data_IF_612908551505
#
_entry.id   IF_612908551505
#
_cell.length_a   1.000
_cell.length_b   1.000
_cell.length_c   1.000
_cell.angle_alpha   90.00
_cell.angle_beta   90.00
_cell.angle_gamma   90.00
#
_symmetry.space_group_name_H-M   'P 1'
#
loop_
_entity.id
_entity.type
_entity.pdbx_description
1 polymer ?
#
# COMPACT_ATOMS: atom_id res chain seq x y z
N UNK A 1 -6.36 -32.86 -3.41
CA UNK A 1 -5.18 -33.26 -3.40
C UNK A 1 -4.84 -31.93 -4.52
N UNK A 2 -4.20 -31.34 -4.12
CA UNK A 2 -3.87 -30.05 -5.08
C UNK A 2 -2.48 -30.30 -5.79
N UNK A 3 -2.71 -30.31 -7.78
CA UNK A 3 -1.51 -30.83 -8.16
C UNK A 3 -0.62 -29.54 -7.96
N UNK A 4 0.27 -29.65 -7.01
CA UNK A 4 1.31 -28.63 -7.06
C UNK A 4 1.90 -27.71 -8.96
N UNK A 5 1.00 -27.01 -9.38
CA UNK A 5 1.42 -26.54 -10.32
C UNK A 5 3.22 -26.52 -10.51
N UNK A 6 4.03 -27.42 -11.40
CA UNK A 6 5.71 -26.90 -11.70
C UNK A 6 5.75 -26.03 -12.45
N UNK A 7 6.24 -25.55 -11.90
CA UNK A 7 6.43 -23.43 -12.13
C UNK A 7 7.29 -23.86 -13.79
N UNK A 8 6.46 -22.91 -14.73
CA UNK A 8 7.37 -23.06 -16.07
C UNK A 8 9.22 -22.50 -15.85
N UNK A 9 9.85 -23.16 -16.62
CA UNK A 9 11.13 -22.67 -16.91
C UNK A 9 10.78 -21.28 -16.92
N UNK A 10 10.15 -20.30 -17.85
CA UNK A 10 10.09 -19.33 -18.34
C UNK A 10 9.46 -18.41 -17.04
N UNK A 11 9.27 -18.70 -16.30
CA UNK A 11 8.42 -18.37 -14.83
C UNK A 11 9.92 -18.41 -13.98
N UNK A 12 10.62 -19.54 -13.54
CA UNK A 12 12.04 -19.50 -13.52
C UNK A 12 12.97 -18.96 -13.45
N UNK A 13 13.08 -18.22 -15.12
CA UNK A 13 14.13 -17.35 -14.98
C UNK A 13 13.70 -16.48 -15.15
N UNK A 14 12.10 -15.73 -14.97
CA UNK A 14 11.76 -14.38 -14.97
C UNK A 14 11.97 -13.76 -13.76
N UNK A 15 11.52 -14.68 -12.55
CA UNK A 15 12.05 -14.51 -11.42
C UNK A 15 13.29 -13.96 -10.76
N UNK A 16 14.61 -14.80 -11.27
CA UNK A 16 15.76 -15.23 -11.16
C UNK A 16 16.37 -13.48 -11.74
N UNK A 17 16.18 -13.31 -13.09
CA UNK A 17 16.46 -12.01 -13.22
C UNK A 17 15.52 -10.95 -12.75
N UNK A 18 14.45 -11.03 -12.15
CA UNK A 18 13.42 -9.66 -11.31
C UNK A 18 14.06 -9.63 -9.89
N UNK A 19 14.90 -10.57 -9.60
CA UNK A 19 15.29 -10.52 -7.92
C UNK A 19 16.89 -10.04 -7.70
N UNK A 20 17.30 -9.88 -8.81
CA UNK A 20 18.73 -9.40 -9.36
C UNK A 20 18.73 -8.45 -8.89
N UNK A 21 19.95 -8.02 -8.35
CA UNK A 21 20.36 -6.34 -7.45
C UNK A 21 20.20 -5.25 -8.79
N UNK A 22 19.82 -3.99 -8.63
CA UNK A 22 20.18 -3.26 -9.47
C UNK A 22 21.77 -2.74 -10.32
N UNK A 23 22.86 -3.15 -9.60
CA UNK A 23 23.84 -3.15 -9.95
C UNK A 23 24.79 -4.09 -10.83
N UNK A 24 24.01 -5.86 -10.33
CA UNK A 24 24.03 -6.96 -11.45
C UNK A 24 22.76 -6.66 -12.46
N UNK A 25 21.66 -6.35 -12.39
CA UNK A 25 20.69 -6.15 -13.38
C UNK A 25 21.03 -4.74 -14.89
N UNK A 26 21.82 -3.71 -14.10
CA UNK A 26 22.32 -3.25 -15.04
C UNK A 26 23.53 -3.38 -15.90
N UNK A 27 24.02 -4.55 -15.47
CA UNK A 27 25.24 -5.09 -16.47
C UNK A 27 24.75 -5.89 -17.20
N UNK A 28 23.66 -6.77 -17.21
CA UNK A 28 23.13 -7.74 -18.19
C UNK A 28 22.88 -7.01 -19.70
N UNK A 29 23.40 -7.96 -20.65
CA UNK A 29 23.37 -7.35 -21.58
C UNK A 29 21.93 -7.93 -22.46
N UNK A 30 20.68 -6.79 -21.60
CA UNK A 30 19.14 -6.28 -21.57
C UNK A 30 19.10 -6.43 -23.33
N UNK A 31 19.64 -6.25 -24.32
CA UNK A 31 19.64 -6.04 -25.88
C UNK A 31 19.33 -7.18 -26.17
N UNK A 32 19.58 -8.78 -25.72
CA UNK A 32 19.57 -9.93 -25.82
C UNK A 32 18.28 -10.23 -25.76
N UNK A 33 17.77 -9.64 -24.69
CA UNK A 33 16.20 -10.85 -24.48
C UNK A 33 15.02 -9.80 -25.28
N UNK A 34 13.97 -10.70 -25.63
CA UNK A 34 12.89 -10.33 -26.24
C UNK A 34 12.18 -8.85 -25.98
N UNK A 35 11.72 -8.21 -26.74
CA UNK A 35 11.01 -6.76 -26.33
C UNK A 35 9.70 -7.53 -25.63
N UNK A 36 9.18 -8.52 -26.33
CA UNK A 36 7.91 -8.69 -25.13
C UNK A 36 8.42 -9.85 -23.96
N UNK A 37 9.36 -9.54 -23.32
CA UNK A 37 9.81 -9.85 -21.89
C UNK A 37 10.38 -8.83 -21.14
N UNK A 38 10.87 -7.73 -21.82
CA UNK A 38 11.55 -6.33 -20.70
C UNK A 38 10.42 -5.83 -20.23
N UNK A 39 9.19 -5.83 -20.86
CA UNK A 39 8.08 -4.85 -20.25
C UNK A 39 7.22 -5.40 -18.57
N UNK A 40 6.85 -7.27 -18.79
CA UNK A 40 6.81 -7.83 -17.86
C UNK A 40 8.00 -8.14 -17.02
N UNK A 41 9.28 -7.94 -17.24
CA UNK A 41 10.31 -8.12 -16.35
C UNK A 41 10.22 -6.79 -15.63
N UNK A 42 10.45 -5.60 -16.15
CA UNK A 42 10.35 -4.58 -15.18
C UNK A 42 9.57 -4.18 -14.91
N UNK A 43 8.26 -4.41 -15.14
CA UNK A 43 6.82 -4.60 -14.50
C UNK A 43 6.98 -5.49 -12.90
N UNK A 44 7.29 -6.75 -12.99
CA UNK A 44 8.00 -7.83 -11.90
C UNK A 44 9.02 -7.33 -10.81
N UNK A 45 10.02 -6.61 -11.74
CA UNK A 45 11.04 -5.66 -11.12
C UNK A 45 10.46 -4.63 -9.79
N UNK A 46 9.73 -4.29 -10.49
CA UNK A 46 9.13 -2.75 -10.11
C UNK A 46 8.34 -3.47 -8.52
N UNK A 47 7.32 -4.45 -9.13
CA UNK A 47 6.21 -5.05 -7.96
C UNK A 47 7.03 -5.71 -6.79
N UNK A 48 8.31 -6.50 -7.02
CA UNK A 48 9.09 -6.88 -6.17
C UNK A 48 9.30 -5.93 -4.93
N UNK A 49 10.24 -4.89 -5.87
CA UNK A 49 10.96 -3.83 -5.27
C UNK A 49 9.83 -3.43 -4.28
N UNK A 50 8.55 -2.67 -4.12
CA UNK A 50 7.44 -2.20 -3.61
C UNK A 50 6.72 -3.43 -2.57
N UNK A 51 6.72 -4.82 -2.80
CA UNK A 51 6.46 -5.62 -1.99
C UNK A 51 7.48 -5.85 -1.05
N UNK A 52 9.22 -6.03 -1.24
CA UNK A 52 9.65 -5.64 0.08
C UNK A 52 9.87 -4.69 0.46
N UNK A 53 9.94 -3.32 0.30
CA UNK A 53 9.66 -1.89 0.96
C UNK A 53 8.32 -1.67 2.07
N UNK A 54 6.94 -2.29 1.41
CA UNK A 54 6.06 -2.24 2.07
C UNK A 54 6.54 -3.34 3.62
N UNK A 55 6.84 -4.16 3.36
CA UNK A 55 6.64 -5.42 4.53
C UNK A 55 8.11 -5.12 5.44
N UNK A 56 9.16 -4.15 4.93
CA UNK A 56 10.17 -3.66 5.30
C UNK A 56 10.44 -3.85 7.33
N UNK A 57 9.36 -2.87 7.84
CA UNK A 57 8.96 -2.55 8.75
C UNK A 57 8.26 -3.78 9.55
N UNK A 58 7.78 -4.70 9.16
CA UNK A 58 7.43 -5.83 9.97
C UNK A 58 8.40 -7.72 9.86
N UNK A 59 8.98 -7.50 8.53
CA UNK A 59 10.01 -8.84 8.45
C UNK A 59 10.90 -8.15 6.93
N UNK A 60 12.41 -8.68 7.25
CA UNK A 60 13.03 -8.44 5.93
C UNK A 60 13.20 -9.48 5.43
N UNK A 61 12.09 -9.10 4.16
CA UNK A 61 12.14 -10.44 2.99
C UNK A 61 12.65 -10.85 2.48
N UNK A 62 13.28 -11.92 2.40
CA UNK A 62 14.36 -12.39 1.22
C UNK A 62 14.09 -12.77 -0.43
N UNK A 63 14.66 -12.43 -0.89
CA UNK A 63 14.16 -13.02 -2.70
C UNK A 63 13.77 -14.12 -2.78
N UNK A 64 14.69 -15.54 -2.11
CA UNK A 64 14.16 -16.81 -2.76
C UNK A 64 12.89 -16.99 -1.80
N UNK A 65 12.62 -16.13 -0.90
CA UNK A 65 10.85 -16.67 -0.37
C UNK A 65 9.56 -15.67 -1.65
N UNK A 66 9.93 -14.82 -2.27
CA UNK A 66 9.23 -14.21 -3.26
C UNK A 66 9.14 -15.10 -4.47
N UNK A 67 7.66 -15.62 -4.60
CA UNK A 67 7.57 -16.76 -6.28
C UNK A 67 6.61 -15.78 -7.27
N UNK A 68 7.15 -16.07 -8.31
CA UNK A 68 6.52 -16.04 -9.40
C UNK A 68 4.98 -16.57 -10.40
N UNK A 69 4.23 -16.07 -10.67
CA UNK A 69 3.23 -16.92 -11.43
C UNK A 69 3.85 -17.20 -12.80
N UNK A 70 3.00 -17.78 -14.02
CA UNK A 70 3.81 -17.56 -15.48
C UNK A 70 2.56 -16.58 -16.19
N UNK A 71 2.04 -15.84 -15.61
CA UNK A 71 1.73 -14.46 -15.66
C UNK A 71 2.52 -12.98 -15.65
N UNK A 72 3.65 -13.67 -14.90
CA UNK A 72 5.28 -12.41 -14.70
C UNK A 72 4.60 -11.58 -13.91
N UNK A 73 4.12 -11.83 -12.42
CA UNK A 73 4.00 -11.16 -11.81
C UNK A 73 4.04 -11.99 -10.26
N UNK A 74 4.08 -11.78 -8.91
CA UNK A 74 4.39 -12.20 -7.74
C UNK A 74 2.94 -13.09 -7.52
N UNK A 75 3.22 -14.15 -7.23
CA UNK A 75 2.29 -15.67 -6.81
C UNK A 75 2.47 -15.11 -5.41
N UNK A 76 1.38 -14.38 -5.11
CA UNK A 76 0.75 -13.68 -3.64
C UNK A 76 0.82 -14.86 -2.50
N UNK A 77 -0.22 -15.60 -3.32
CA UNK A 77 -0.71 -16.92 -2.14
C UNK A 77 0.79 -17.61 -1.55
N UNK A 78 1.46 -18.12 -2.60
CA UNK A 78 2.84 -18.99 -2.46
C UNK A 78 3.89 -18.28 -1.48
N UNK A 79 3.78 -16.60 -2.40
CA UNK A 79 4.54 -16.05 -1.60
C UNK A 79 4.71 -15.63 0.01
N UNK A 80 3.29 -15.13 0.33
CA UNK A 80 2.79 -14.99 1.67
C UNK A 80 2.91 -16.42 2.45
N UNK A 81 2.78 -17.44 2.13
CA UNK A 81 2.79 -18.69 3.16
C UNK A 81 4.49 -18.86 3.39
N UNK A 82 5.30 -18.69 1.87
CA UNK A 82 6.50 -18.56 2.50
C UNK A 82 7.00 -17.78 3.46
N UNK A 83 6.84 -16.66 3.43
CA UNK A 83 6.90 -15.52 4.38
C UNK A 83 7.33 -15.83 5.61
N UNK A 84 5.38 -16.45 6.07
CA UNK A 84 5.23 -17.20 7.07
C UNK A 84 5.62 -18.16 7.77
N UNK A 85 5.92 -19.21 6.97
CA UNK A 85 6.85 -19.92 7.17
C UNK A 85 8.55 -19.98 7.52
N UNK A 86 8.67 -18.74 7.06
CA UNK A 86 10.23 -18.16 7.57
C UNK A 86 10.31 -17.57 8.83
N UNK A 87 9.42 -17.29 9.55
CA UNK A 87 9.70 -16.33 10.77
C UNK A 87 9.13 -16.69 12.11
N UNK A 88 9.41 -16.08 12.87
CA UNK A 88 8.97 -16.73 14.61
C UNK A 88 7.14 -16.40 14.27
N UNK A 89 5.91 -16.91 14.98
CA UNK A 89 4.88 -16.91 15.19
C UNK A 89 4.43 -15.42 15.56
N UNK A 90 5.39 -14.81 15.97
CA UNK A 90 4.65 -13.22 16.69
C UNK A 90 4.39 -12.32 15.44
N UNK A 91 5.87 -12.20 14.75
CA UNK A 91 6.39 -11.34 13.16
C UNK A 91 5.48 -12.71 11.96
N UNK A 92 5.04 -13.53 12.17
CA UNK A 92 3.91 -14.37 11.11
C UNK A 92 2.76 -13.73 11.49
N UNK A 93 2.16 -13.25 12.97
CA UNK A 93 1.10 -13.09 12.84
C UNK A 93 1.04 -11.25 12.42
N UNK A 94 1.73 -10.61 12.55
CA UNK A 94 2.00 -9.75 12.38
C UNK A 94 2.25 -9.26 10.65
N UNK A 95 3.02 -10.13 9.84
CA UNK A 95 2.71 -10.59 8.48
C UNK A 95 1.45 -10.59 7.80
N UNK A 96 0.70 -11.56 8.06
CA UNK A 96 -0.37 -12.27 8.16
C UNK A 96 -1.41 -11.06 8.36
N UNK A 97 -1.40 -10.31 9.62
CA UNK A 97 -2.52 -8.95 9.83
C UNK A 97 -2.25 -7.95 8.66
N UNK A 98 -0.94 -7.46 8.36
CA UNK A 98 -0.92 -6.19 7.70
C UNK A 98 -0.99 -6.76 5.86
N UNK A 99 -1.40 -8.09 5.22
CA UNK A 99 -1.86 -8.66 4.51
C UNK A 99 -3.47 -9.03 4.23
N UNK A 100 -4.16 -9.14 5.03
CA UNK A 100 -5.44 -9.11 5.75
C UNK A 100 -5.82 -10.55 5.13
N UNK A 101 -4.66 -11.73 5.63
CA UNK A 101 -5.04 -12.80 5.92
C UNK A 101 -5.68 -13.55 7.19
N UNK A 102 -6.82 -13.16 7.53
CA UNK A 102 -7.78 -13.23 8.88
C UNK A 102 -7.81 -15.14 8.87
N UNK A 103 -8.14 -16.38 8.05
CA UNK A 103 -7.64 -17.74 8.28
C UNK A 103 -6.37 -18.14 8.84
N UNK A 104 -5.61 -17.04 8.32
CA UNK A 104 -3.96 -17.68 8.75
C UNK A 104 -3.87 -17.14 10.21
N UNK A 105 -4.26 -15.76 10.32
CA UNK A 105 -4.29 -15.17 11.37
C UNK A 105 -4.71 -15.58 12.44
N UNK A 106 -6.05 -16.51 12.47
CA UNK A 106 -6.75 -17.33 13.79
C UNK A 106 -5.86 -18.64 13.47
N UNK A 107 -5.27 -18.89 12.86
CA UNK A 107 -4.47 -20.41 12.78
C UNK A 107 -3.69 -20.37 13.57
N UNK A 108 -2.73 -19.06 13.72
CA UNK A 108 -1.59 -18.91 13.86
C UNK A 108 -1.86 -18.24 15.51
N UNK A 109 -2.82 -17.77 15.83
CA UNK A 109 -3.21 -17.06 17.22
C UNK A 109 -3.50 -17.94 18.10
N UNK A 110 -4.54 -19.25 17.06
CA UNK A 110 -4.29 -20.59 18.41
C UNK A 110 -3.47 -21.33 18.58
N UNK A 111 -2.14 -21.45 17.74
CA UNK A 111 -0.90 -21.74 18.31
C UNK A 111 0.37 -20.75 19.23
N UNK A 112 -0.79 -19.63 19.41
CA UNK A 112 0.31 -18.59 20.14
C UNK A 112 0.12 -19.16 21.84
N UNK A 113 1.28 -18.77 22.63
CA UNK A 113 1.54 -19.25 24.01
C UNK A 113 0.53 -17.65 24.65
N UNK A 114 -0.06 -17.45 26.08
CA UNK A 114 -0.26 -16.24 26.80
C UNK A 114 0.75 -15.36 26.59
N UNK A 115 2.05 -15.36 26.49
CA UNK A 115 2.72 -14.20 26.43
C UNK A 115 2.85 -13.46 24.71
N UNK A 116 3.24 -14.41 24.03
CA UNK A 116 2.82 -13.73 22.70
C UNK A 116 1.60 -13.40 22.46
N UNK A 117 0.50 -13.90 22.67
CA UNK A 117 -0.83 -13.49 22.74
C UNK A 117 -0.74 -11.85 23.49
N UNK A 118 -0.50 -11.43 24.33
CA UNK A 118 0.15 -10.33 25.60
C UNK A 118 0.77 -9.26 24.73
N UNK A 119 1.69 -9.57 24.17
CA UNK A 119 2.60 -9.04 23.41
C UNK A 119 2.28 -8.29 21.85
N UNK A 120 1.34 -8.97 21.24
CA UNK A 120 0.51 -8.79 20.00
C UNK A 120 -0.36 -7.82 20.64
N UNK A 121 -1.54 -7.71 21.64
CA UNK A 121 -2.77 -7.53 21.89
C UNK A 121 -2.10 -5.66 22.10
N UNK A 122 -0.37 -5.99 22.67
CA UNK A 122 0.37 -4.19 23.06
C UNK A 122 1.19 -3.77 22.21
N UNK A 123 0.87 -4.58 21.03
CA UNK A 123 1.77 -3.80 19.67
C UNK A 123 1.02 -2.28 19.32
N UNK A 124 1.88 -1.75 18.91
CA UNK A 124 2.11 0.08 18.69
C UNK A 124 1.27 -0.62 16.92
N UNK A 125 1.18 -1.28 16.43
CA UNK A 125 0.32 -1.03 15.00
C UNK A 125 -1.15 -1.41 15.57
N UNK A 126 -1.89 -0.48 14.63
CA UNK A 126 -3.56 -0.49 14.80
C UNK A 126 -3.68 -1.80 14.24
N UNK A 127 -3.38 -2.11 13.11
CA UNK A 127 -3.97 -2.80 11.97
C UNK A 127 -3.66 -4.21 13.41
N UNK A 128 -2.36 -4.61 13.71
CA UNK A 128 -2.23 -6.29 14.49
C UNK A 128 -3.10 -6.37 15.53
N UNK A 129 -3.13 -4.92 15.97
CA UNK A 129 -3.97 -5.15 17.55
C UNK A 129 -5.41 -5.11 17.02
N UNK A 130 -6.16 -4.62 16.00
CA UNK A 130 -7.41 -4.59 15.40
C UNK A 130 -8.00 -5.99 15.02
N UNK A 131 -7.04 -6.84 14.20
CA UNK A 131 -7.27 -8.14 14.14
C UNK A 131 -7.32 -9.11 14.95
N UNK A 132 -6.01 -8.86 15.98
CA UNK A 132 -6.26 -9.54 17.33
C UNK A 132 -7.28 -9.40 18.09
N UNK A 133 -7.71 -8.34 18.60
CA UNK A 133 -9.41 -7.89 19.00
C UNK A 133 -10.63 -8.67 17.88
N UNK A 134 -10.57 -8.47 16.70
CA UNK A 134 -11.72 -9.34 16.08
C UNK A 134 -11.55 -10.74 15.99
N UNK A 135 -10.61 -11.31 16.47
CA UNK A 135 -10.41 -12.86 16.72
C UNK A 135 -10.88 -12.90 17.79
N UNK A 136 -10.66 -12.34 19.26
CA UNK A 136 -11.04 -12.46 20.26
C UNK A 136 -12.65 -11.83 20.35
N UNK A 137 -13.14 -11.17 19.47
CA UNK A 137 -14.59 -10.82 19.63
C UNK A 137 -14.57 -9.63 20.67
N UNK A 138 -13.68 -8.70 20.38
CA UNK A 138 -13.49 -7.76 21.22
C UNK A 138 -14.19 -6.58 20.33
N UNK A 139 -14.10 -5.29 20.71
CA UNK A 139 -14.92 -4.07 19.99
C UNK A 139 -13.27 -4.06 19.36
N UNK A 140 -13.37 -4.33 18.18
CA UNK A 140 -12.47 -4.00 17.00
C UNK A 140 -12.31 -2.52 16.39
N UNK A 141 -13.54 -2.19 16.00
CA UNK A 141 -14.01 -0.98 15.72
C UNK A 141 -13.50 0.40 15.80
N UNK A 142 -12.73 0.52 16.98
CA UNK A 142 -12.13 1.20 17.85
C UNK A 142 -10.79 1.80 17.14
N UNK A 143 -10.15 0.48 16.35
CA UNK A 143 -9.26 0.64 15.97
C UNK A 143 -9.21 1.12 14.06
N UNK A 144 -10.37 1.58 13.93
CA UNK A 144 -10.67 1.17 12.14
C UNK A 144 -9.94 2.51 11.34
N UNK A 145 -10.09 3.83 11.98
CA UNK A 145 -9.15 4.66 11.39
C UNK A 145 -7.64 5.01 11.32
N UNK A 146 -7.27 4.28 12.68
CA UNK A 146 -6.05 4.04 12.74
C UNK A 146 -5.09 3.62 11.72
N UNK A 147 -6.58 2.08 11.45
CA UNK A 147 -5.97 0.90 10.88
C UNK A 147 -5.40 1.16 9.18
N UNK A 148 -6.89 2.09 8.98
CA UNK A 148 -6.71 2.90 7.57
C UNK A 148 -5.94 3.55 7.52
N UNK A 149 -5.21 4.38 8.14
CA UNK A 149 -4.49 5.60 8.44
C UNK A 149 -3.04 4.88 8.65
N UNK A 150 -2.66 3.72 9.38
CA UNK A 150 -1.77 3.08 9.35
C UNK A 150 -1.30 2.34 7.92
N UNK A 151 -2.80 1.80 7.56
CA UNK A 151 -2.24 0.87 6.25
C UNK A 151 -1.85 1.82 4.94
N UNK A 152 -2.39 2.47 5.03
CA UNK A 152 -2.22 3.52 3.99
C UNK A 152 -0.48 4.69 3.97
N UNK A 153 0.07 4.57 4.98
CA UNK A 153 1.33 5.21 5.60
C UNK A 153 2.57 4.01 5.08
N UNK A 154 2.07 2.66 5.67
CA UNK A 154 2.77 1.94 5.34
C UNK A 154 2.75 1.22 3.40
N UNK A 155 2.08 1.62 3.28
CA UNK A 155 1.80 1.01 1.39
C UNK A 155 1.02 -0.32 1.82
N UNK A 156 0.08 -0.80 3.19
CA UNK A 156 -0.65 -1.70 3.20
C UNK A 156 -1.72 -2.16 2.59
N UNK A 157 -1.58 -2.35 0.96
CA UNK A 157 -3.03 -2.10 0.06
C UNK A 157 -3.89 -3.64 0.57
N UNK A 158 -3.68 -4.57 0.87
CA UNK A 158 -4.62 -5.90 1.41
C UNK A 158 -5.38 -5.08 2.69
N UNK A 159 -4.44 -4.93 3.44
CA UNK A 159 -5.11 -4.35 4.71
C UNK A 159 -6.30 -3.54 4.69
N UNK A 160 -5.30 -1.93 3.80
CA UNK A 160 -6.10 -0.79 3.63
C UNK A 160 -7.67 -0.93 3.15
N UNK A 161 -7.50 -2.37 1.82
CA UNK A 161 -8.99 -2.51 1.17
C UNK A 161 -9.79 -2.88 2.06
N UNK A 162 -9.46 -3.93 2.76
CA UNK A 162 -9.85 -4.77 4.16
C UNK A 162 -10.58 -3.98 4.81
N UNK A 163 -9.98 -3.35 5.00
CA UNK A 163 -10.57 -2.01 6.59
C UNK A 163 -11.70 -1.12 5.65
N UNK A 164 -11.57 -0.35 4.47
CA UNK A 164 -12.14 0.08 3.66
C UNK A 164 -13.51 -0.63 3.57
N UNK A 165 -13.33 -1.73 3.16
CA UNK A 165 -14.96 -2.39 2.56
C UNK A 165 -15.50 -2.85 4.07
N UNK A 166 -15.27 -2.95 5.03
CA UNK A 166 -15.53 -3.35 6.26
C UNK A 166 -16.64 -1.76 6.79
N UNK A 167 -16.67 -0.59 6.02
CA UNK A 167 -16.85 0.85 6.16
C UNK A 167 -18.07 0.72 5.04
N UNK A 168 -18.27 -0.47 4.52
CA UNK A 168 -19.90 0.14 3.22
C UNK A 168 -19.40 0.41 2.00
N UNK A 169 -18.27 0.28 1.47
CA UNK A 169 -17.34 1.09 0.35
C UNK A 169 -17.35 0.63 -0.84
N UNK A 170 -18.64 0.70 -1.52
CA UNK A 170 -18.98 -0.32 -2.63
C UNK A 170 -18.00 0.47 -3.83
N UNK A 171 -17.79 1.50 -3.38
CA UNK A 171 -16.66 2.55 -4.62
C UNK A 171 -15.56 2.10 -4.85
N UNK A 172 -14.99 1.51 -3.70
CA UNK A 172 -13.68 0.80 -3.66
C UNK A 172 -13.96 -0.56 -4.76
N UNK A 173 -15.07 -1.29 -4.53
CA UNK A 173 -15.37 -2.50 -5.54
C UNK A 173 -15.11 -2.04 -7.17
N UNK A 174 -15.18 -0.96 -7.46
CA UNK A 174 -15.44 -0.44 -9.02
C UNK A 174 -14.36 -0.41 -9.25
N UNK A 175 -13.07 0.37 -8.73
CA UNK A 175 -11.65 0.33 -8.85
C UNK A 175 -10.94 -0.83 -9.34
N UNK A 176 -11.15 -1.03 -10.89
CA UNK A 176 -10.84 -2.22 -11.73
C UNK A 176 -10.07 -3.04 -11.27
N UNK A 177 -11.08 -4.53 -11.15
CA UNK A 177 -10.33 -5.94 -11.74
C UNK A 177 -9.52 -5.89 -12.59
N UNK A 178 -8.59 -4.72 -12.74
CA UNK A 178 -7.52 -5.11 -13.63
C UNK A 178 -6.54 -6.68 -12.90
N UNK A 179 -7.13 -7.60 -13.23
CA UNK A 179 -6.10 -8.98 -13.26
C UNK A 179 -5.12 -8.72 -12.42
N UNK A 180 -5.40 -8.70 -10.90
CA UNK A 180 -4.53 -9.77 -10.12
C UNK A 180 -5.80 -9.37 -8.79
N UNK A 181 -6.07 -10.92 -8.59
CA UNK A 181 -5.38 -11.63 -7.86
C UNK A 181 -7.04 -12.67 -7.52
N UNK A 182 -6.53 -13.86 -8.42
CA UNK A 182 -7.68 -15.20 -8.68
C UNK A 182 -7.06 -15.86 -7.47
N UNK A 183 -8.27 -16.13 -6.62
CA UNK A 183 -8.49 -17.59 -5.48
C UNK A 183 -7.98 -16.91 -4.04
N UNK A 184 -9.12 -15.63 -3.79
CA UNK A 184 -9.77 -16.39 -2.21
C UNK A 184 -11.14 -15.57 -2.50
N UNK A 185 -12.54 -16.46 -3.21
CA UNK A 185 -13.99 -16.65 -2.78
C UNK A 185 -14.01 -16.89 -1.61
N UNK A 186 -13.85 -15.79 -0.66
CA UNK A 186 -14.46 -15.62 0.65
C UNK A 186 -15.65 -14.63 0.52
N UNK A 187 -17.15 -15.68 0.60
CA UNK A 187 -17.88 -14.67 1.05
C UNK A 187 -17.80 -14.13 2.45
N UNK A 188 -17.78 -13.54 2.38
CA UNK A 188 -17.77 -12.91 3.92
C UNK A 188 -19.21 -12.36 3.80
N UNK A 189 -20.22 -13.07 5.24
CA UNK A 189 -21.49 -12.71 5.68
C UNK A 189 -21.42 -10.89 5.96
N UNK A 190 -21.97 -10.63 5.35
CA UNK A 190 -21.94 -8.83 5.91
C UNK A 190 -22.53 -9.11 7.38
N UNK A 191 -21.55 -8.76 8.12
CA UNK A 191 -22.39 -8.20 9.63
C UNK A 191 -22.31 -6.89 9.17
N UNK A 192 -23.52 -6.19 9.56
CA UNK A 192 -24.30 -4.94 9.09
C UNK A 192 -23.44 -4.14 10.62
N UNK A 193 -22.23 -3.75 10.28
CA UNK A 193 -21.30 -3.09 10.85
C UNK A 193 -22.12 -1.27 11.16
N UNK A 194 -21.61 -0.82 12.66
CA UNK A 194 -22.39 0.70 12.78
C UNK A 194 -21.36 1.25 11.90
N UNK A 195 -21.14 1.70 10.57
CA UNK A 195 -20.67 2.44 9.68
C UNK A 195 -20.35 3.88 10.72
N UNK A 196 -19.46 4.17 10.31
CA UNK A 196 -19.24 5.54 10.52
C UNK A 196 -20.42 6.87 10.29
N UNK A 197 -20.40 7.71 10.74
CA UNK A 197 -20.98 9.10 10.05
C UNK A 197 -21.13 9.62 8.86
N UNK A 198 -21.30 9.30 7.81
CA UNK A 198 -21.15 9.77 6.47
C UNK A 198 -19.98 10.93 6.67
N UNK A 199 -19.83 11.93 7.28
CA UNK A 199 -19.22 12.96 7.31
C UNK A 199 -17.71 12.32 7.49
N UNK A 200 -17.49 11.55 8.69
CA UNK A 200 -16.68 10.53 9.35
C UNK A 200 -15.52 10.17 8.24
N UNK A 201 -16.49 9.32 7.57
CA UNK A 201 -15.89 8.37 6.43
C UNK A 201 -15.53 9.18 5.31
N UNK A 202 -15.92 10.16 5.06
CA UNK A 202 -15.61 10.99 3.91
C UNK A 202 -14.04 11.88 4.32
N UNK A 203 -14.35 12.45 5.47
CA UNK A 203 -12.88 12.84 5.68
C UNK A 203 -11.60 11.91 5.78
N UNK A 204 -12.46 10.61 6.48
CA UNK A 204 -11.27 9.78 6.47
C UNK A 204 -10.43 9.64 4.98
N UNK A 205 -11.61 9.02 3.80
CA UNK A 205 -11.67 9.00 2.19
C UNK A 205 -10.31 10.11 2.18
N UNK A 206 -11.04 11.27 2.92
CA UNK A 206 -9.95 12.39 1.75
C UNK A 206 -8.34 12.36 2.57
N UNK A 207 -8.32 11.57 3.61
CA UNK A 207 -7.23 11.49 4.13
C UNK A 207 -6.13 10.70 3.95
N UNK A 208 -6.95 9.33 3.47
CA UNK A 208 -5.84 8.40 3.03
C UNK A 208 -5.02 8.70 1.69
N UNK A 209 -5.30 9.73 0.63
CA UNK A 209 -4.37 10.09 -0.36
C UNK A 209 -3.06 10.91 -0.22
N UNK A 210 -3.83 11.72 0.74
CA UNK A 210 -2.47 12.30 1.73
C UNK A 210 -1.68 11.80 2.74
N UNK A 211 -1.92 10.72 3.01
CA UNK A 211 -1.02 9.79 3.86
C UNK A 211 -0.46 8.83 2.66
N UNK A 212 -0.99 8.57 1.77
CA UNK A 212 -0.13 7.76 1.20
C UNK A 212 1.20 8.85 -0.08
N UNK A 213 0.94 9.97 -0.28
CA UNK A 213 1.65 10.69 -0.33
C UNK A 213 3.29 11.52 0.43
N UNK A 214 2.72 11.80 1.11
CA UNK A 214 3.34 12.28 2.57
C UNK A 214 4.46 10.52 2.42
N UNK A 215 3.81 10.02 2.44
CA UNK A 215 4.73 8.48 2.89
C UNK A 215 5.44 8.11 0.96
N UNK A 216 5.02 8.31 0.13
CA UNK A 216 5.60 8.09 -0.90
C UNK A 216 5.00 6.58 -1.59
N UNK A 217 3.83 6.11 -1.15
CA UNK A 217 2.97 4.81 -1.44
C UNK A 217 2.59 5.23 -2.59
N UNK A 218 2.93 5.21 -3.62
CA UNK A 218 2.45 5.49 -4.92
C UNK A 218 1.33 4.35 -5.39
N UNK A 219 1.70 2.97 -5.31
CA UNK A 219 1.53 1.76 -5.66
C UNK A 219 -0.04 2.68 -4.94
N UNK A 220 -0.68 2.67 -3.82
CA UNK A 220 -1.74 2.99 -2.96
C UNK A 220 -2.74 4.18 -3.77
N UNK A 221 -2.14 4.96 -4.45
CA UNK A 221 -2.62 6.27 -5.02
C UNK A 221 -3.34 6.02 -6.45
N UNK A 222 -2.78 4.89 -7.03
CA UNK A 222 -3.56 4.33 -7.88
C UNK A 222 -4.88 3.60 -7.73
N UNK A 223 -4.79 3.45 -6.48
CA UNK A 223 -6.22 3.04 -6.05
C UNK A 223 -7.47 3.45 -5.30
N UNK A 224 -7.02 4.42 -4.28
CA UNK A 224 -7.59 5.20 -3.70
C UNK A 224 -7.99 6.68 -5.05
N UNK A 225 -9.10 6.98 -4.53
CA UNK A 225 -10.06 8.20 -5.14
C UNK A 225 -9.45 9.35 -4.16
N UNK A 226 -9.59 10.69 -5.35
CA UNK A 226 -9.12 11.66 -4.92
C UNK A 226 -9.95 12.28 -4.91
N UNK A 227 -11.18 12.47 -5.43
CA UNK A 227 -12.38 13.49 -4.94
C UNK A 227 -12.33 13.44 -3.62
N UNK A 228 -12.83 14.79 -3.60
CA UNK A 228 -12.72 15.67 -1.80
C UNK A 228 -11.90 15.56 -1.28
N UNK A 229 -10.56 15.18 -1.83
CA UNK A 229 -9.12 15.56 -0.69
C UNK A 229 -8.88 16.78 -0.35
N UNK A 230 -9.82 18.35 -0.73
CA UNK A 230 -9.53 19.01 -0.24
C UNK A 230 -10.06 19.51 1.17
N UNK A 231 -10.77 18.65 1.57
CA UNK A 231 -11.41 18.36 3.13
C UNK A 231 -10.51 17.88 3.88
N UNK A 232 -9.34 17.34 3.39
CA UNK A 232 -8.25 16.65 4.19
C UNK A 232 -7.01 18.07 4.66
N UNK A 233 -7.24 19.22 3.84
CA UNK A 233 -6.25 19.84 3.79
C UNK A 233 -6.20 20.25 5.03
N UNK A 234 -6.70 20.66 5.64
CA UNK A 234 -7.09 21.48 7.51
C UNK A 234 -6.42 20.50 8.32
N UNK A 235 -6.09 19.35 7.88
CA UNK A 235 -5.42 18.63 8.96
C UNK A 235 -3.91 18.02 8.34
N UNK A 236 -3.66 18.73 7.45
CA UNK A 236 -1.72 18.71 6.58
C UNK A 236 -1.47 19.32 7.10
N UNK A 237 -2.25 20.83 7.13
CA UNK A 237 -1.83 22.29 6.30
C UNK A 237 -2.53 23.36 7.14
N UNK A 238 -2.62 23.32 8.96
CA UNK A 238 -3.71 23.53 9.42
C UNK A 238 -3.41 25.11 9.80
N UNK A 239 -2.48 25.80 8.92
CA UNK A 239 -1.62 27.15 9.26
C UNK A 239 -2.47 27.56 7.64
N UNK A 240 -2.95 27.06 6.61
CA UNK A 240 -2.82 27.23 5.31
C UNK A 240 -1.73 27.50 4.48
N UNK A 241 -0.84 27.27 5.22
CA UNK A 241 0.62 27.15 4.09
C UNK A 241 1.15 26.26 3.55
N UNK A 242 1.81 26.55 2.34
CA UNK A 242 1.88 24.86 1.51
C UNK A 242 3.45 25.08 1.87
N UNK A 243 3.96 23.78 2.17
CA UNK A 243 5.03 23.39 2.80
C UNK A 243 5.69 22.69 1.35
N UNK A 244 6.82 23.82 1.22
CA UNK A 244 7.71 23.10 0.05
C UNK A 244 8.15 21.15 -0.16
N UNK A 245 8.66 20.82 0.61
CA UNK A 245 8.84 19.49 1.60
C UNK A 245 7.48 19.03 0.67
N UNK A 246 6.44 18.97 0.92
CA UNK A 246 5.55 18.13 0.37
C UNK A 246 5.06 18.64 -1.08
N UNK A 247 5.45 20.21 -1.61
CA UNK A 247 5.31 20.14 -3.23
C UNK A 247 6.42 19.03 -3.83
N UNK A 248 7.53 19.31 -3.31
CA UNK A 248 8.69 18.46 -3.99
C UNK A 248 7.98 16.98 -4.26
N UNK A 249 7.34 16.47 -2.74
CA UNK A 249 7.17 15.06 -2.68
C UNK A 249 6.47 14.90 -4.37
N UNK A 250 5.28 15.76 -4.39
CA UNK A 250 4.21 15.69 -5.41
C UNK A 250 4.86 16.14 -7.22
N UNK A 251 5.70 16.72 -7.21
CA UNK A 251 6.90 17.46 -8.28
C UNK A 251 7.43 15.68 -8.85
N UNK A 252 8.16 14.98 -7.53
CA UNK A 252 8.67 13.79 -7.96
C UNK A 252 7.80 12.64 -8.20
N UNK A 253 6.31 12.86 -8.19
CA UNK A 253 5.60 11.71 -8.49
C UNK A 253 5.91 10.69 -9.74
N UNK A 254 5.69 9.61 -9.97
CA UNK A 254 6.11 8.79 -11.07
C UNK A 254 4.91 8.89 -12.02
N UNK A 255 5.53 9.03 -13.14
CA UNK A 255 4.49 8.86 -14.53
C UNK A 255 3.36 8.40 -14.21
N UNK A 256 3.28 6.84 -14.08
CA UNK A 256 1.71 6.31 -13.36
C UNK A 256 0.18 7.12 -12.42
N UNK A 257 0.87 8.00 -11.85
CA UNK A 257 0.30 8.76 -11.06
C UNK A 257 0.24 10.51 -10.89
N UNK A 258 1.19 11.00 -11.74
CA UNK A 258 0.94 12.25 -11.93
C UNK A 258 -0.01 12.90 -12.46
N UNK A 259 -1.14 12.25 -12.69
CA UNK A 259 -2.14 12.99 -13.35
C UNK A 259 -2.82 13.26 -12.19
N UNK A 260 -3.02 12.12 -11.16
CA UNK A 260 -3.89 12.24 -9.72
C UNK A 260 -2.92 13.47 -8.94
N UNK A 261 -1.57 13.14 -9.17
CA UNK A 261 -0.65 14.42 -7.99
C UNK A 261 -0.98 15.78 -8.75
N UNK A 262 -0.58 16.09 -9.58
CA UNK A 262 -1.30 17.30 -10.42
C UNK A 262 -2.36 17.80 -9.84
N UNK A 263 -3.82 17.10 -10.35
CA UNK A 263 -5.20 17.96 -9.41
C UNK A 263 -4.92 17.97 -7.93
N UNK A 264 -4.38 16.73 -7.52
CA UNK A 264 -4.54 17.34 -5.72
C UNK A 264 -4.03 18.41 -5.50
N UNK A 265 -2.59 18.56 -6.58
CA UNK A 265 -1.29 20.21 -6.24
C UNK A 265 -2.30 21.31 -6.51
N UNK A 266 -3.38 21.05 -7.60
CA UNK A 266 -4.38 22.49 -7.73
C UNK A 266 -5.39 22.33 -6.97
N UNK A 267 -5.88 21.65 -6.41
CA UNK A 267 -6.57 21.79 -5.51
C UNK A 267 -6.13 22.50 -4.12
N UNK A 268 -5.05 22.18 -3.93
CA UNK A 268 -4.22 22.32 -2.68
C UNK A 268 -3.44 23.89 -3.03
N UNK A 269 -2.82 24.14 -4.17
CA UNK A 269 -3.13 25.95 -4.64
C UNK A 269 -4.33 27.08 -4.18
N UNK A 270 -5.50 26.26 -5.30
CA UNK A 270 -6.61 26.98 -5.10
C UNK A 270 -7.22 26.85 -3.56
N UNK A 271 -7.06 26.06 -2.47
CA UNK A 271 -7.42 26.38 -1.38
C UNK A 271 -6.22 27.29 -0.47
N UNK A 272 -5.67 27.50 -0.87
CA UNK A 272 -4.37 28.29 0.27
C UNK A 272 -4.83 29.69 -0.42
N UNK A 273 -4.52 30.32 0.68
CA UNK A 273 -4.90 32.20 0.75
C UNK A 273 -4.08 32.47 -0.35
N UNK A 274 -4.35 33.29 -1.66
CA UNK A 274 -3.44 33.88 -2.55
C UNK A 274 -2.28 34.46 -2.24
N UNK A 275 -1.87 35.15 -0.92
CA UNK A 275 -0.76 35.55 -0.35
C UNK A 275 0.39 34.73 -0.05
N UNK A 276 -0.43 32.75 0.11
CA UNK A 276 0.80 32.65 0.88
C UNK A 276 0.99 32.12 -0.46
N UNK A 277 0.55 31.63 -1.54
CA UNK A 277 0.85 30.79 -2.54
C UNK A 277 2.15 31.63 -3.46
N UNK A 278 2.41 33.30 -3.41
CA UNK A 278 2.98 34.20 -3.54
C UNK A 278 4.26 34.03 -2.54
N UNK A 279 3.69 33.55 -1.51
CA UNK A 279 5.27 33.58 -0.63
C UNK A 279 5.92 32.52 -1.04
N UNK A 280 5.08 31.32 -1.01
CA UNK A 280 5.44 29.85 -1.61
C UNK A 280 6.41 30.00 -2.65
N UNK A 281 6.03 30.57 -3.78
CA UNK A 281 6.84 31.13 -5.12
C UNK A 281 7.98 31.99 -5.19
N UNK A 282 7.73 32.80 -3.98
CA UNK A 282 9.29 33.34 -3.46
C UNK A 282 9.99 32.08 -2.45
N UNK A 283 9.70 31.50 -2.16
CA UNK A 283 10.82 30.51 -1.41
C UNK A 283 11.03 29.26 -2.15
N UNK A 284 10.65 29.09 -2.96
CA UNK A 284 10.67 28.03 -4.00
C UNK A 284 12.45 28.25 -4.38
N UNK A 285 13.10 29.39 -4.47
CA UNK A 285 14.56 30.19 -4.51
C UNK A 285 15.09 29.53 -6.19
N UNK A 286 15.96 29.42 -6.42
CA UNK A 286 16.47 28.40 -7.48
C UNK A 286 16.20 26.79 -8.01
N UNK A 287 15.01 26.10 -7.17
CA UNK A 287 14.39 24.85 -7.33
C UNK A 287 13.58 25.08 -8.92
N UNK A 288 14.84 24.49 -10.00
CA UNK A 288 14.38 24.64 -11.20
C UNK A 288 12.65 23.47 -11.19
N UNK A 289 13.18 22.73 -10.69
CA UNK A 289 12.27 21.69 -10.54
C UNK A 289 10.66 21.64 -9.99
N UNK A 290 10.82 22.10 -9.04
CA UNK A 290 9.35 22.73 -8.28
C UNK A 290 9.19 23.83 -9.33
N UNK A 291 9.82 24.98 -9.78
CA UNK A 291 9.06 26.13 -10.02
C UNK A 291 8.39 25.61 -11.47
N UNK A 292 9.14 24.84 -12.37
CA UNK A 292 8.32 24.34 -13.75
C UNK A 292 7.31 23.32 -13.12
N UNK A 293 7.39 22.80 -12.01
CA UNK A 293 6.13 21.88 -11.38
C UNK A 293 4.75 22.83 -11.01
N UNK A 294 5.31 23.80 -9.83
CA UNK A 294 4.24 24.90 -9.55
C UNK A 294 3.78 25.78 -10.87
N UNK A 295 4.53 26.38 -11.94
CA UNK A 295 4.03 27.28 -12.84
C UNK A 295 3.18 26.20 -13.74
N UNK A 296 2.98 24.73 -13.70
CA UNK A 296 2.31 23.83 -14.80
C UNK A 296 0.64 23.47 -14.03
N UNK A 297 0.82 24.30 -12.67
CA UNK A 297 -0.73 24.05 -11.87
C UNK A 297 -1.51 24.62 -12.12
#
# INVERSE_FOLDING_TARGET
>A
MAFERVTSLQSICMRVLALLDDEMFTRLPLTLLPSSVLGPLDGLRAEVKVFIRVHLSIVRIQPQWIRCSDSFRIDYATTFERCIEAVDPVTAFHFAAVNALHRRCVTIWNSLDEVQQTEIKKSSNPVVVAVAWRITSRPYERFHEDACCTAARNGWSRALRFWLRLMGDERTERVNAVEEFINDDEEFQHEPHFLPADDDRRRLLACLPMIAIKNQQWHLLKQLPVDGVSEAFYYFFPDGRLQLPFLRVLASSPQSVRAKTREIARALVRWVPKMNVELMRCEIGDDVTLKAFVDSL
#
